data_IF_447997895271
#
_entry.id   IF_447997895271
#
_cell.length_a   1.000
_cell.length_b   1.000
_cell.length_c   1.000
_cell.angle_alpha   90.00
_cell.angle_beta   90.00
_cell.angle_gamma   90.00
#
_symmetry.space_group_name_H-M   'P 1'
#
loop_
_entity.id
_entity.type
_entity.pdbx_description
1 polymer ?
#
# COMPACT_ATOMS: atom_id res chain seq x y z
N UNK A 1 3.29 6.11 -7.28
CA UNK A 1 4.17 6.72 -6.91
C UNK A 1 4.49 6.94 -4.83
N UNK A 2 5.04 6.39 -4.17
CA UNK A 2 5.65 7.09 -3.21
C UNK A 2 6.17 8.17 -2.56
N UNK A 3 5.75 8.52 -1.18
CA UNK A 3 6.64 9.60 -0.78
C UNK A 3 7.00 9.56 0.90
N UNK A 4 8.40 9.57 1.34
CA UNK A 4 8.91 9.47 2.58
C UNK A 4 8.13 10.80 3.20
N UNK A 5 7.36 10.93 4.28
CA UNK A 5 7.20 12.00 4.78
C UNK A 5 8.73 12.62 5.85
N UNK A 6 9.31 11.92 5.96
CA UNK A 6 10.53 12.32 7.00
C UNK A 6 11.59 13.16 5.81
N UNK A 7 11.64 12.50 4.98
CA UNK A 7 12.77 12.86 3.88
C UNK A 7 12.38 14.14 2.41
N UNK A 8 10.83 14.12 2.28
CA UNK A 8 10.31 14.45 1.28
C UNK A 8 11.11 13.60 -0.14
N UNK A 9 11.25 12.56 0.07
CA UNK A 9 12.07 12.18 -0.88
C UNK A 9 10.83 11.27 -2.07
N UNK A 10 10.36 10.91 -3.15
CA UNK A 10 9.46 10.73 -3.82
C UNK A 10 10.32 9.76 -5.26
N UNK A 11 9.28 8.48 -5.19
CA UNK A 11 9.60 7.60 -5.93
C UNK A 11 8.56 6.50 -6.84
N UNK A 12 9.17 5.71 -7.40
CA UNK A 12 8.49 4.85 -8.16
C UNK A 12 8.82 3.02 -7.60
N UNK A 13 7.83 2.37 -7.38
CA UNK A 13 8.69 1.61 -6.93
C UNK A 13 7.16 0.08 -7.40
N UNK A 14 7.63 -1.12 -7.36
CA UNK A 14 6.59 -2.05 -7.52
C UNK A 14 5.81 -2.62 -6.30
N UNK A 15 4.83 -3.39 -7.11
CA UNK A 15 4.00 -3.63 -5.79
C UNK A 15 4.77 -4.83 -4.99
N UNK A 16 5.56 -5.69 -5.21
CA UNK A 16 6.29 -6.56 -4.55
C UNK A 16 7.39 -6.03 -3.20
N UNK A 17 8.03 -4.63 -3.85
CA UNK A 17 8.82 -3.99 -3.24
C UNK A 17 7.96 -3.35 -2.15
N UNK A 18 6.63 -2.51 -2.45
CA UNK A 18 6.39 -2.29 -1.31
C UNK A 18 5.66 -3.31 -0.77
N UNK A 19 4.86 -4.17 -0.96
CA UNK A 19 4.69 -5.70 -0.06
C UNK A 19 5.75 -5.73 0.76
N UNK A 20 7.04 -6.13 0.44
CA UNK A 20 8.09 -6.65 1.37
C UNK A 20 8.49 -5.07 2.43
N UNK A 21 8.37 -4.12 1.87
CA UNK A 21 8.82 -3.07 2.96
C UNK A 21 7.53 -2.73 3.91
N UNK A 22 6.28 -2.91 3.82
CA UNK A 22 5.06 -2.90 4.72
C UNK A 22 5.24 -4.16 5.49
N UNK A 23 5.27 -5.50 4.85
CA UNK A 23 4.98 -6.56 6.10
C UNK A 23 6.75 -6.96 6.25
N UNK A 24 7.62 -6.97 5.79
CA UNK A 24 8.42 -7.88 6.23
C UNK A 24 9.34 -6.67 7.00
N UNK A 25 9.77 -5.37 6.56
CA UNK A 25 10.05 -4.28 7.20
C UNK A 25 9.41 -3.58 8.09
N UNK A 26 8.29 -4.02 8.41
CA UNK A 26 7.12 -3.65 9.08
C UNK A 26 7.48 -1.96 8.94
N UNK A 27 7.13 -1.39 7.30
CA UNK A 27 7.29 -0.13 7.15
C UNK A 27 5.51 0.57 7.63
N UNK A 28 5.20 1.61 7.65
CA UNK A 28 3.91 2.15 7.64
C UNK A 28 3.53 2.78 6.89
N UNK A 29 2.52 2.13 6.16
CA UNK A 29 2.04 3.29 4.71
C UNK A 29 0.95 3.81 4.76
N UNK A 30 -0.06 4.75 4.66
CA UNK A 30 -0.57 5.50 3.87
C UNK A 30 -0.83 5.74 2.40
N UNK A 31 -2.55 5.73 2.49
CA UNK A 31 -2.84 7.00 1.39
C UNK A 31 -3.63 8.11 1.38
N UNK A 32 -3.31 9.41 0.74
CA UNK A 32 -3.86 10.28 1.47
C UNK A 32 -5.33 10.88 0.48
N UNK A 33 -6.40 10.81 0.97
CA UNK A 33 -7.60 10.95 0.16
C UNK A 33 -8.38 12.57 0.73
N UNK A 34 -8.02 13.31 -0.06
CA UNK A 34 -9.05 14.75 0.61
C UNK A 34 -8.62 14.89 2.41
N UNK A 35 -7.12 14.64 2.69
CA UNK A 35 -6.57 14.59 4.05
C UNK A 35 -7.06 13.62 4.46
N UNK A 36 -7.79 12.44 4.48
CA UNK A 36 -7.93 11.70 5.50
C UNK A 36 -6.71 10.61 4.66
N UNK A 37 -6.34 9.92 5.68
CA UNK A 37 -5.13 9.00 5.73
C UNK A 37 -5.81 7.48 6.08
N UNK A 38 -5.70 6.97 4.88
CA UNK A 38 -5.85 5.72 4.92
C UNK A 38 -4.79 4.34 4.61
N UNK A 39 -4.52 3.93 5.85
CA UNK A 39 -3.71 2.86 6.50
C UNK A 39 -3.74 1.65 5.21
N UNK A 40 -2.61 1.75 4.77
CA UNK A 40 -2.17 0.31 3.59
C UNK A 40 -1.75 -1.12 3.97
N UNK A 41 -2.15 -1.46 4.40
CA UNK A 41 -1.38 -3.19 4.63
C UNK A 41 -0.76 -4.34 3.30
N UNK A 42 -0.15 -4.93 3.21
CA UNK A 42 0.27 -6.46 2.78
C UNK A 42 -0.88 -7.64 3.13
N UNK A 43 -1.65 -8.10 2.19
CA UNK A 43 -2.06 -9.20 1.83
C UNK A 43 -1.60 -10.40 1.04
N UNK A 44 -1.96 -11.43 1.28
CA UNK A 44 -1.86 -12.48 0.39
C UNK A 44 -3.18 -13.15 0.22
N UNK A 45 -3.44 -13.82 -1.29
CA UNK A 45 -4.19 -14.35 -1.95
C UNK A 45 -4.13 -16.04 -1.41
N UNK A 46 -5.60 -16.55 -1.59
CA UNK A 46 -5.58 -18.10 -1.07
C UNK A 46 -4.01 -18.71 -1.98
N UNK A 47 -4.06 -18.20 -3.27
CA UNK A 47 -2.90 -19.12 -4.28
C UNK A 47 -2.00 -18.29 -4.10
N UNK A 48 -1.14 -17.56 -3.12
CA UNK A 48 -0.31 -17.06 -2.74
C UNK A 48 0.64 -16.01 -2.84
N UNK A 49 -0.37 -14.82 -3.93
CA UNK A 49 -0.01 -13.71 -5.12
C UNK A 49 -0.17 -12.58 -3.80
N UNK A 50 0.53 -12.28 -3.66
CA UNK A 50 1.29 -10.90 -2.77
C UNK A 50 0.38 -9.45 -2.95
N UNK A 51 -0.26 -8.74 -2.29
CA UNK A 51 -0.54 -7.58 -2.91
C UNK A 51 -0.73 -6.57 -1.81
N UNK A 52 -1.35 -5.16 -2.20
CA UNK A 52 -1.32 -3.97 -1.13
C UNK A 52 -2.95 -3.67 -1.23
N UNK A 53 -2.97 -3.41 0.09
CA UNK A 53 -4.57 -3.17 0.42
C UNK A 53 -4.90 -2.08 1.48
N UNK A 54 -6.31 -1.32 1.34
CA UNK A 54 -6.84 -0.27 2.12
C UNK A 54 -7.53 -0.65 2.85
N UNK A 55 -7.91 -0.27 4.26
CA UNK A 55 -9.02 -0.45 5.12
C UNK A 55 -9.75 1.23 5.12
N UNK A 56 -10.80 0.88 4.81
CA UNK A 56 -12.28 2.03 4.69
C UNK A 56 -13.13 1.65 5.53
N UNK A 57 -13.86 2.32 6.66
CA UNK A 57 -14.91 2.45 7.07
C UNK A 57 -15.00 1.08 7.99
N UNK A 58 -13.60 0.22 8.36
CA UNK A 58 -13.47 -1.13 8.68
C UNK A 58 -13.82 -2.26 7.95
N UNK A 59 -14.00 -1.63 6.52
CA UNK A 59 -13.62 -2.71 5.63
C UNK A 59 -12.43 -3.08 4.66
N UNK A 60 -12.17 -3.85 4.68
CA UNK A 60 -11.34 -4.08 3.80
C UNK A 60 -11.80 -3.70 2.33
N UNK A 61 -11.25 -2.53 1.54
CA UNK A 61 -11.10 -2.04 0.39
C UNK A 61 -10.17 -2.45 -0.38
N UNK A 62 -10.37 -3.18 -1.88
CA UNK A 62 -9.17 -3.73 -2.58
C UNK A 62 -9.22 -2.40 -3.67
N UNK A 63 -9.22 -1.34 -3.38
CA UNK A 63 -8.86 0.13 -4.18
C UNK A 63 -7.56 0.01 -4.59
N UNK A 64 -6.63 -0.72 -4.32
CA UNK A 64 -5.60 -0.43 -4.81
C UNK A 64 -5.70 -1.93 -5.54
N UNK A 65 -6.48 -3.17 -5.92
CA UNK A 65 -6.57 -4.13 -6.81
C UNK A 65 -6.45 -3.32 -8.59
N UNK A 66 -6.69 -2.11 -8.46
CA UNK A 66 -6.63 -1.19 -9.69
C UNK A 66 -5.34 -0.71 -10.56
N UNK A 67 -4.01 -0.89 -9.04
CA UNK A 67 -2.92 -0.95 -9.52
C UNK A 67 -2.17 -1.00 -10.82
N UNK A 68 -2.91 -2.20 -11.49
CA UNK A 68 -2.34 -3.38 -12.80
C UNK A 68 -2.39 -2.22 -14.12
N UNK A 69 -2.19 -0.77 -14.12
CA UNK A 69 -2.11 0.16 -15.00
C UNK A 69 -0.96 1.14 -14.98
N UNK A 70 0.20 -0.06 -15.18
CA UNK A 70 1.62 0.44 -15.24
C UNK A 70 2.64 -0.38 -15.83
#
# INVERSE_FOLDING_TARGET
>A
MWEDNSTLNKGTTTRQNMFDWIVNKKGIAYVEDRGNKIPVYGAVTPDGKKYIRTVRDNAWTDELLNLDGF
#
